data_IF_997968167950
#
_entry.id   IF_997968167950
#
_cell.length_a   1.000
_cell.length_b   1.000
_cell.length_c   1.000
_cell.angle_alpha   90.00
_cell.angle_beta   90.00
_cell.angle_gamma   90.00
#
_symmetry.space_group_name_H-M   'P 1'
#
loop_
_entity.id
_entity.type
_entity.pdbx_description
1 polymer ?
#
# COMPACT_ATOMS: atom_id res chain seq x y z
N UNK A 1 19.09 -5.59 8.41
CA UNK A 1 18.17 -6.27 8.68
C UNK A 1 17.93 -7.32 7.54
N UNK A 2 17.55 -8.19 8.56
CA UNK A 2 17.11 -9.12 7.83
C UNK A 2 15.53 -8.72 6.58
N UNK A 3 15.60 -9.30 5.60
CA UNK A 3 14.46 -9.45 4.31
C UNK A 3 13.43 -9.63 5.51
N UNK A 4 12.51 -8.92 5.37
CA UNK A 4 10.88 -8.88 5.55
C UNK A 4 10.35 -10.39 4.94
N UNK A 5 9.59 -11.50 5.44
CA UNK A 5 8.71 -12.43 5.33
C UNK A 5 7.72 -12.18 4.62
N UNK A 6 7.03 -12.75 3.56
CA UNK A 6 6.30 -12.43 2.87
C UNK A 6 4.65 -12.20 3.55
N UNK A 7 4.73 -12.72 4.99
CA UNK A 7 3.66 -12.85 6.13
C UNK A 7 3.95 -11.11 6.72
N UNK A 8 5.15 -10.30 6.62
CA UNK A 8 5.23 -9.44 6.96
C UNK A 8 5.15 -8.25 6.50
N UNK A 9 5.63 -8.67 5.04
CA UNK A 9 5.09 -7.57 3.79
C UNK A 9 3.65 -7.65 3.71
N UNK A 10 3.06 -8.89 4.00
CA UNK A 10 1.53 -8.52 3.73
C UNK A 10 0.43 -7.50 4.94
N UNK A 11 1.54 -7.86 5.75
CA UNK A 11 0.85 -6.88 7.65
C UNK A 11 1.28 -5.72 6.90
N UNK A 12 2.42 -5.22 6.21
CA UNK A 12 2.47 -3.61 6.38
C UNK A 12 1.82 -3.37 4.92
N UNK A 13 1.51 -4.39 3.60
CA UNK A 13 0.61 -3.61 2.73
C UNK A 13 -1.08 -3.55 3.06
N UNK A 14 -1.31 -4.39 4.48
CA UNK A 14 -2.21 -4.11 5.16
C UNK A 14 -2.59 -3.34 6.18
N UNK A 15 -2.25 -2.61 6.55
CA UNK A 15 -1.83 -1.42 7.25
C UNK A 15 -1.57 -0.29 6.34
N UNK A 16 -1.17 -0.40 5.07
CA UNK A 16 -1.08 0.99 4.24
C UNK A 16 -2.73 1.08 4.18
N UNK A 17 -3.42 -0.17 3.22
CA UNK A 17 -5.29 -0.02 3.30
C UNK A 17 -5.62 0.53 4.16
N UNK A 18 -5.74 0.08 5.21
CA UNK A 18 -6.31 0.17 6.42
C UNK A 18 -5.87 2.22 6.93
N UNK A 19 -4.76 2.25 6.95
CA UNK A 19 -4.35 4.01 7.22
C UNK A 19 -5.62 4.57 5.84
N UNK A 20 -5.20 4.12 4.52
CA UNK A 20 -6.05 5.21 3.58
C UNK A 20 -7.57 5.23 3.58
N UNK A 21 -8.04 4.42 4.49
CA UNK A 21 -9.40 3.95 4.67
C UNK A 21 -10.07 5.18 6.00
N UNK A 22 -8.91 5.26 6.58
CA UNK A 22 -9.22 6.24 7.74
C UNK A 22 -8.75 7.73 6.83
N UNK A 23 -7.91 8.23 5.92
CA UNK A 23 -7.01 8.65 6.14
C UNK A 23 -7.45 9.64 4.30
N UNK A 24 -8.24 9.02 3.88
CA UNK A 24 -8.68 9.04 2.22
C UNK A 24 -9.37 10.99 2.21
N UNK A 25 -9.84 11.08 2.96
CA UNK A 25 -10.38 12.99 3.43
C UNK A 25 -9.25 13.76 3.70
N UNK A 26 -8.63 13.57 4.05
CA UNK A 26 -7.50 14.18 4.93
C UNK A 26 -6.39 14.64 3.82
N UNK A 27 -5.51 15.68 3.76
CA UNK A 27 -4.50 15.66 3.51
C UNK A 27 -3.77 15.53 3.82
N UNK A 28 -2.82 14.79 2.56
CA UNK A 28 -2.11 14.05 2.41
C UNK A 28 -0.66 14.14 3.13
N UNK A 29 0.05 13.31 4.00
CA UNK A 29 1.17 14.13 4.23
C UNK A 29 2.45 13.85 3.30
N UNK A 30 2.95 15.04 3.03
CA UNK A 30 4.11 15.73 1.88
C UNK A 30 5.56 14.74 2.08
N UNK A 31 5.60 14.18 3.08
CA UNK A 31 6.80 13.02 3.20
C UNK A 31 6.27 11.42 2.74
N UNK A 32 5.02 11.60 3.09
CA UNK A 32 4.35 10.47 2.96
C UNK A 32 3.65 9.62 1.39
N UNK A 33 4.70 9.60 1.06
CA UNK A 33 4.11 8.45 -0.71
C UNK A 33 3.17 7.32 -0.47
N UNK A 34 1.77 7.40 -0.49
CA UNK A 34 1.06 6.13 -0.37
C UNK A 34 1.17 4.93 -1.23
N UNK A 35 1.60 5.44 -2.27
CA UNK A 35 0.89 4.67 -3.91
C UNK A 35 2.52 3.99 -4.03
N UNK A 36 3.55 4.52 -4.02
CA UNK A 36 4.74 3.65 -3.91
C UNK A 36 5.27 3.06 -2.91
N UNK A 37 4.32 3.03 -1.82
CA UNK A 37 4.50 2.00 -0.75
C UNK A 37 3.60 0.84 -1.06
N UNK A 38 2.63 1.03 -1.14
CA UNK A 38 1.52 0.37 -2.11
C UNK A 38 2.46 -0.94 -3.23
N UNK A 39 3.22 0.04 -3.88
CA UNK A 39 3.46 -0.36 -5.47
C UNK A 39 4.87 -1.82 -5.03
N UNK A 40 5.66 -0.61 -3.84
CA UNK A 40 6.49 -1.45 -3.42
C UNK A 40 6.33 -2.75 -2.76
N UNK A 41 5.00 -3.03 -2.07
CA UNK A 41 4.67 -4.77 -1.28
C UNK A 41 3.95 -5.25 -1.95
N UNK A 42 3.30 -4.69 -3.38
CA UNK A 42 2.48 -5.57 -4.50
C UNK A 42 4.12 -6.05 -5.08
N UNK A 43 5.18 -5.54 -5.31
CA UNK A 43 6.56 -6.06 -6.27
C UNK A 43 6.94 -6.96 -4.91
N UNK A 44 7.08 -7.12 -3.55
CA UNK A 44 7.13 -8.16 -2.90
C UNK A 44 6.55 -9.30 -2.67
N UNK A 45 5.49 -9.29 -2.95
CA UNK A 45 4.75 -10.24 -3.03
C UNK A 45 4.40 -10.82 -4.28
N UNK A 46 4.73 -10.27 -5.55
CA UNK A 46 4.25 -10.67 -6.65
C UNK A 46 2.76 -10.61 -7.10
N UNK A 47 2.01 -9.20 -6.47
CA UNK A 47 0.80 -9.06 -6.85
C UNK A 47 0.60 -7.67 -7.87
N UNK A 48 -0.01 -7.81 -8.85
CA UNK A 48 -0.31 -7.05 -10.10
C UNK A 48 -0.76 -5.41 -9.26
N UNK A 49 -0.12 -4.19 -9.31
CA UNK A 49 -0.07 -3.70 -8.81
C UNK A 49 -1.14 -2.49 -9.04
N UNK A 50 -1.76 -2.66 -10.48
CA UNK A 50 -2.79 -2.04 -11.25
C UNK A 50 -4.15 -2.89 -11.24
N UNK A 51 -3.99 -4.47 -10.34
CA UNK A 51 -5.22 -5.05 -10.23
C UNK A 51 -5.36 -4.57 -9.13
N UNK A 52 -4.66 -4.45 -8.08
CA UNK A 52 -4.66 -3.96 -6.70
C UNK A 52 -5.28 -3.18 -6.22
N UNK A 53 -4.65 -1.62 -6.83
CA UNK A 53 -5.27 -0.96 -6.91
C UNK A 53 -6.73 -0.71 -7.63
N UNK A 54 -7.43 -1.41 -8.42
CA UNK A 54 -8.58 -1.30 -9.06
C UNK A 54 -9.69 -2.45 -7.61
N UNK A 55 -9.11 -3.20 -6.91
CA UNK A 55 -10.31 -4.41 -6.26
C UNK A 55 -9.80 -3.58 -5.23
N UNK A 56 -9.17 -2.84 -4.99
CA UNK A 56 -9.46 -1.62 -3.50
C UNK A 56 -10.08 -0.70 -3.87
N UNK A 57 -10.17 -0.02 -5.20
CA UNK A 57 -11.06 0.84 -5.02
C UNK A 57 -10.26 2.06 -4.74
N UNK A 58 -8.84 1.73 -4.49
CA UNK A 58 -8.09 2.90 -4.28
C UNK A 58 -7.72 4.01 -5.74
N UNK A 59 -8.08 5.51 -5.53
CA UNK A 59 -7.67 6.63 -6.52
C UNK A 59 -6.66 7.11 -6.36
N UNK A 60 -5.82 7.24 -7.12
CA UNK A 60 -5.00 8.25 -7.35
C UNK A 60 -4.98 9.26 -7.88
N UNK A 61 -5.57 10.59 -7.46
CA UNK A 61 -5.81 11.76 -7.87
C UNK A 61 -5.58 13.00 -8.38
#
# INVERSE_FOLDING_TARGET
MEPLTKVEVFQELYQLIDYYSEHRDHPADPDFDFFKNVEYYCDQLDLNYQEFIRTFGLKQL
#
